data_IF_037712961340
#
_entry.id   IF_037712961340
#
_cell.length_a   1.000
_cell.length_b   1.000
_cell.length_c   1.000
_cell.angle_alpha   90.00
_cell.angle_beta   90.00
_cell.angle_gamma   90.00
#
_symmetry.space_group_name_H-M   'P 1'
#
loop_
_entity.id
_entity.type
_entity.pdbx_description
1 polymer ?
#
# COMPACT_ATOMS: atom_id res chain seq x y z
N UNK A 1 -3.45 -4.06 -0.23
CA UNK A 1 -4.37 -5.62 -0.03
C UNK A 1 -3.19 -6.73 0.41
N UNK A 2 -2.44 -7.44 -0.31
CA UNK A 2 -1.77 -8.59 0.54
C UNK A 2 -1.80 -8.30 1.63
N UNK A 3 -0.67 -7.28 1.97
CA UNK A 3 -0.53 -6.86 3.49
C UNK A 3 -1.37 -6.52 4.42
N UNK A 4 -1.75 -5.69 4.18
CA UNK A 4 -3.96 -5.73 4.73
C UNK A 4 -4.25 -7.72 5.06
N UNK A 5 -4.47 -8.17 4.43
CA UNK A 5 -4.85 -9.36 4.64
C UNK A 5 -4.11 -10.44 4.98
N UNK A 6 -2.61 -10.78 5.06
CA UNK A 6 -1.96 -10.94 5.99
C UNK A 6 -1.95 -10.62 7.43
N UNK A 7 -1.79 -9.34 7.80
CA UNK A 7 -2.30 -8.38 9.12
C UNK A 7 -3.60 -8.85 9.96
N UNK A 8 -4.49 -9.54 8.73
CA UNK A 8 -5.72 -10.21 9.80
C UNK A 8 -5.33 -11.77 10.44
N UNK A 9 -4.20 -12.27 10.03
CA UNK A 9 -3.96 -13.43 10.61
C UNK A 9 -2.76 -13.34 11.64
N UNK A 10 -2.43 -13.98 12.90
CA UNK A 10 -1.79 -14.15 13.89
C UNK A 10 -0.96 -15.45 13.56
N UNK A 11 0.10 -15.23 12.97
CA UNK A 11 0.81 -16.42 12.52
C UNK A 11 1.77 -16.67 14.33
N UNK A 12 1.79 -17.96 14.28
CA UNK A 12 1.81 -18.63 15.85
C UNK A 12 3.79 -19.18 15.61
N UNK A 13 4.12 -19.77 14.46
CA UNK A 13 5.38 -19.79 14.36
C UNK A 13 6.45 -18.88 13.43
N UNK A 14 5.68 -18.57 11.80
CA UNK A 14 6.59 -18.02 11.22
C UNK A 14 5.70 -17.06 10.45
N UNK A 15 5.91 -15.54 10.47
CA UNK A 15 5.19 -14.39 9.44
C UNK A 15 5.91 -15.07 8.25
N UNK A 16 5.33 -14.96 7.06
CA UNK A 16 5.54 -14.94 5.49
C UNK A 16 6.57 -13.45 5.50
N UNK A 17 7.83 -14.06 4.79
CA UNK A 17 8.42 -12.62 3.59
C UNK A 17 7.78 -12.10 2.62
N UNK A 18 7.44 -11.16 1.92
CA UNK A 18 6.59 -11.09 0.86
C UNK A 18 7.56 -10.59 -0.19
N UNK A 19 7.62 -10.80 -1.24
CA UNK A 19 8.66 -9.85 -2.74
C UNK A 19 8.07 -9.24 -3.45
N UNK A 20 8.02 -8.56 -3.84
CA UNK A 20 7.57 -7.93 -5.18
C UNK A 20 7.68 -8.05 -6.46
N UNK A 21 6.80 -8.67 -7.48
CA UNK A 21 6.99 -9.11 -8.78
C UNK A 21 6.27 -7.98 -9.46
N UNK A 22 7.41 -6.82 -10.18
CA UNK A 22 6.91 -5.42 -10.45
C UNK A 22 5.96 -5.84 -11.98
N UNK A 23 4.87 -6.08 -12.00
CA UNK A 23 3.88 -6.12 -13.02
C UNK A 23 2.99 -4.81 -13.49
N UNK A 24 3.53 -4.01 -14.86
CA UNK A 24 1.98 -3.13 -14.72
C UNK A 24 2.42 -1.76 -14.18
N UNK A 25 2.10 -0.80 -14.00
CA UNK A 25 2.65 0.79 -14.12
C UNK A 25 2.49 0.98 -12.68
N UNK A 26 3.34 1.66 -11.39
CA UNK A 26 3.09 2.22 -10.37
C UNK A 26 4.15 1.41 -9.42
N UNK A 27 5.34 0.76 -9.66
CA UNK A 27 5.92 -0.35 -9.15
C UNK A 27 6.94 0.87 -8.25
N UNK A 28 6.62 1.82 -7.55
CA UNK A 28 7.42 1.98 -6.58
C UNK A 28 8.06 1.39 -5.47
N UNK A 29 7.48 0.51 -4.88
CA UNK A 29 7.73 0.01 -3.74
C UNK A 29 8.64 -1.52 -4.33
N UNK A 30 8.39 -1.83 -5.39
CA UNK A 30 9.55 -2.85 -6.16
C UNK A 30 10.93 -1.91 -6.36
N UNK A 31 10.85 -0.71 -6.82
CA UNK A 31 12.18 0.12 -7.17
C UNK A 31 13.00 0.36 -5.51
N UNK A 32 11.90 0.58 -4.75
CA UNK A 32 13.37 0.90 -3.01
C UNK A 32 13.48 -0.69 -2.71
N UNK A 33 12.74 -1.69 -3.21
CA UNK A 33 13.27 -3.13 -2.88
C UNK A 33 13.94 -3.48 -3.25
N UNK A 34 14.87 -2.99 -5.01
CA UNK A 34 15.55 -2.90 -5.97
C UNK A 34 14.70 -4.85 -6.58
N UNK A 35 13.70 -4.87 -6.93
CA UNK A 35 13.01 -5.62 -7.76
C UNK A 35 12.96 -5.30 -9.14
N UNK A 36 13.47 -4.19 -9.17
CA UNK A 36 13.35 -3.64 -10.99
C UNK A 36 12.45 -2.35 -11.10
N UNK A 37 11.88 -2.07 -12.04
CA UNK A 37 11.01 -1.18 -12.65
C UNK A 37 9.46 -2.22 -13.19
N UNK A 38 10.20 -3.08 -13.54
CA UNK A 38 9.06 -3.91 -14.14
C UNK A 38 9.48 -4.67 -15.53
N UNK A 39 9.24 -5.65 -16.18
CA UNK A 39 9.80 -6.65 -17.02
C UNK A 39 8.85 -6.22 -18.12
N UNK A 40 10.14 -6.62 -19.26
CA UNK A 40 9.85 -6.33 -20.75
C UNK A 40 10.64 -8.07 -21.48
N UNK A 41 9.19 -8.44 -22.14
CA UNK A 41 9.30 -9.48 -22.99
C UNK A 41 8.68 -10.62 -21.54
N UNK A 42 9.96 -11.39 -22.65
CA UNK A 42 9.42 -13.01 -21.61
C UNK A 42 10.73 -13.14 -20.50
N UNK A 43 10.33 -13.60 -19.29
CA UNK A 43 10.95 -14.00 -17.97
C UNK A 43 11.27 -15.39 -17.80
N UNK A 44 12.46 -15.63 -17.43
CA UNK A 44 12.62 -16.93 -17.20
C UNK A 44 11.98 -16.92 -15.60
N UNK A 45 11.51 -17.97 -15.31
CA UNK A 45 10.91 -18.44 -13.63
C UNK A 45 12.08 -18.83 -12.61
N UNK A 46 13.06 -18.90 -13.40
CA UNK A 46 14.44 -19.79 -12.84
C UNK A 46 15.07 -18.16 -12.33
N UNK A 47 15.17 -17.31 -13.51
CA UNK A 47 15.64 -16.56 -12.71
C UNK A 47 14.92 -15.64 -11.36
N UNK A 48 13.74 -15.35 -11.57
CA UNK A 48 12.73 -15.02 -10.66
C UNK A 48 13.06 -15.73 -9.58
N UNK A 49 13.45 -17.32 -9.32
CA UNK A 49 13.15 -18.04 -8.00
C UNK A 49 14.94 -17.96 -7.31
N UNK A 50 15.76 -17.38 -8.59
CA UNK A 50 17.31 -17.59 -7.71
C UNK A 50 17.19 -16.16 -7.50
N UNK A 51 16.87 -14.61 -7.85
CA UNK A 51 16.78 -13.56 -7.09
C UNK A 51 15.95 -14.05 -5.45
N UNK A 52 14.66 -14.29 -5.43
CA UNK A 52 14.31 -14.49 -4.27
C UNK A 52 15.07 -14.98 -3.32
N UNK A 53 16.21 -16.31 -3.92
CA UNK A 53 16.89 -16.77 -2.41
C UNK A 53 18.15 -16.38 -2.09
N UNK A 54 18.23 -15.31 -3.02
CA UNK A 54 19.53 -14.77 -3.00
C UNK A 54 19.39 -13.30 -1.94
N UNK A 55 17.98 -13.19 -2.40
CA UNK A 55 17.29 -11.38 -1.34
C UNK A 55 17.40 -11.60 -0.10
N UNK A 56 17.75 -10.39 0.43
CA UNK A 56 17.64 -10.30 2.27
C UNK A 56 16.41 -9.98 2.73
N UNK A 57 15.92 -10.47 3.82
CA UNK A 57 15.03 -9.72 4.74
C UNK A 57 14.97 -8.36 5.21
N UNK A 58 14.17 -7.81 5.38
CA UNK A 58 13.99 -6.57 5.56
C UNK A 58 12.43 -6.49 6.47
N UNK A 59 12.42 -5.23 7.08
CA UNK A 59 11.03 -4.77 7.50
C UNK A 59 11.04 -3.90 7.00
N UNK A 60 9.32 -3.70 6.71
CA UNK A 60 8.80 -2.61 5.98
C UNK A 60 7.59 -1.90 7.09
N UNK A 61 8.01 -0.43 7.21
CA UNK A 61 6.92 0.16 8.38
C UNK A 61 5.60 0.53 7.58
N UNK A 62 4.24 0.11 7.95
CA UNK A 62 3.16 0.08 7.36
C UNK A 62 2.38 1.39 8.51
N UNK A 63 1.65 2.33 8.18
CA UNK A 63 1.36 3.33 8.34
C UNK A 63 -0.21 3.53 8.61
N UNK A 64 -0.75 3.10 9.77
CA UNK A 64 -2.22 3.52 9.96
C UNK A 64 -3.02 4.51 10.20
N UNK A 65 -3.27 4.89 9.03
CA UNK A 65 -4.19 6.54 8.90
C UNK A 65 -5.59 6.09 9.17
N UNK A 66 -5.76 7.04 9.86
CA UNK A 66 -7.77 7.31 10.94
C UNK A 66 -8.00 8.50 9.76
N UNK A 67 -9.65 8.31 9.54
CA UNK A 67 -9.82 9.21 8.68
C UNK A 67 -11.00 9.18 9.15
N UNK A 68 -11.60 10.44 9.81
CA UNK A 68 -12.84 11.02 10.35
C UNK A 68 -13.51 11.38 9.62
N UNK A 69 -14.49 11.17 9.08
CA UNK A 69 -15.78 11.81 8.77
C UNK A 69 -16.45 13.27 9.84
N UNK A 70 -15.44 14.00 9.85
CA UNK A 70 -16.16 14.96 10.85
C UNK A 70 -16.93 15.91 9.67
N UNK A 71 -18.60 15.27 9.73
CA UNK A 71 -19.37 17.04 9.59
C UNK A 71 -19.18 17.66 10.53
N UNK A 72 -19.70 19.05 10.06
CA UNK A 72 -19.43 20.42 11.81
C UNK A 72 -20.22 20.03 12.47
N UNK A 73 -20.76 18.69 12.86
CA UNK A 73 -22.04 18.47 13.81
C UNK A 73 -21.16 17.78 15.06
N UNK A 74 -21.11 18.40 16.26
CA UNK A 74 -20.65 18.09 17.65
C UNK A 74 -21.05 16.87 18.30
N UNK A 75 -20.69 15.70 17.46
CA UNK A 75 -21.27 14.51 18.15
C UNK A 75 -20.20 13.39 17.44
N UNK A 76 -18.77 12.87 18.54
CA UNK A 76 -18.01 12.25 17.96
C UNK A 76 -19.01 11.04 18.20
N UNK A 77 -19.24 10.41 17.20
CA UNK A 77 -19.83 8.79 17.30
C UNK A 77 -18.38 8.17 16.60
N UNK A 78 -18.13 7.24 16.90
CA UNK A 78 -17.10 6.42 16.70
C UNK A 78 -17.51 5.55 15.91
N UNK A 79 -18.40 5.55 14.74
CA UNK A 79 -18.82 4.70 14.11
C UNK A 79 -18.90 5.22 12.71
N UNK A 80 -18.50 6.89 12.68
CA UNK A 80 -17.48 7.11 11.04
C UNK A 80 -15.75 7.27 10.51
N UNK A 81 -15.27 6.58 11.74
CA UNK A 81 -13.92 6.85 11.69
C UNK A 81 -13.50 5.39 10.75
N UNK A 82 -13.06 5.99 9.58
CA UNK A 82 -12.25 4.71 8.75
C UNK A 82 -10.46 4.41 8.67
N UNK A 83 -10.29 3.51 9.02
CA UNK A 83 -8.90 2.91 9.01
C UNK A 83 -8.49 2.52 7.94
N UNK A 84 -7.39 3.03 7.52
CA UNK A 84 -6.74 2.22 6.38
C UNK A 84 -5.31 2.63 6.85
N UNK A 85 -4.57 0.94 5.86
CA UNK A 85 -3.69 0.95 6.29
C UNK A 85 -2.44 1.08 4.97
N UNK A 86 -1.64 2.11 4.93
CA UNK A 86 -0.87 2.53 4.16
C UNK A 86 1.04 1.93 4.13
N UNK A 87 1.13 1.69 2.88
CA UNK A 87 2.93 1.17 2.71
C UNK A 87 4.15 2.67 1.93
N UNK A 88 3.33 2.96 0.97
CA UNK A 88 4.53 3.79 0.19
C UNK A 88 4.24 5.81 0.54
N UNK A 89 3.14 6.07 -0.08
CA UNK A 89 2.44 7.63 0.49
C UNK A 89 0.92 7.26 0.56
N UNK A 90 0.60 8.68 0.66
CA UNK A 90 -0.51 8.79 0.54
C UNK A 90 -0.41 11.02 0.48
N UNK A 91 -1.28 10.83 -0.44
CA UNK A 91 -1.41 12.44 -1.27
C UNK A 91 -2.54 13.11 -0.15
N UNK A 92 -2.72 14.40 -0.59
CA UNK A 92 -4.08 14.87 -0.12
C UNK A 92 -4.04 16.71 -1.02
N UNK A 93 -5.09 16.98 -1.55
CA UNK A 93 -5.05 18.28 -2.13
C UNK A 93 -4.60 18.03 -4.13
N UNK A 94 -4.53 18.96 -4.63
CA UNK A 94 -4.00 18.95 -5.62
C UNK A 94 -3.39 17.99 -6.65
N UNK A 95 -2.39 16.98 -6.01
CA UNK A 95 -1.64 16.04 -6.50
C UNK A 95 -2.96 14.98 -6.35
N UNK A 96 -3.53 14.46 -5.12
CA UNK A 96 -4.64 13.34 -4.82
C UNK A 96 -5.99 13.96 -5.89
N UNK A 97 -5.95 15.09 -6.45
CA UNK A 97 -6.99 15.21 -7.39
C UNK A 97 -6.84 14.90 -8.90
N UNK A 98 -5.15 14.90 -9.11
CA UNK A 98 -4.86 14.88 -10.49
C UNK A 98 -5.26 13.28 -10.25
N UNK A 99 -4.34 12.52 -9.72
CA UNK A 99 -4.46 11.10 -9.28
C UNK A 99 -5.87 10.22 -9.32
N UNK A 100 -7.05 11.41 -8.94
CA UNK A 100 -8.20 11.01 -9.13
C UNK A 100 -8.66 10.94 -10.59
N UNK A 101 -8.26 12.26 -11.05
CA UNK A 101 -9.01 12.31 -12.55
C UNK A 101 -8.20 11.18 -13.44
N UNK A 102 -6.84 11.15 -13.46
CA UNK A 102 -6.32 9.71 -13.81
C UNK A 102 -6.75 8.59 -13.51
N UNK A 103 -7.26 8.31 -12.48
CA UNK A 103 -8.45 6.97 -12.27
C UNK A 103 -9.40 6.96 -13.00
N UNK A 104 -10.18 7.51 -13.14
CA UNK A 104 -11.47 7.80 -13.64
C UNK A 104 -11.12 7.84 -14.56
N UNK A 105 -10.10 8.05 -16.03
CA UNK A 105 -9.76 7.60 -16.95
C UNK A 105 -10.11 6.22 -17.22
N UNK A 106 -8.91 6.10 -16.32
CA UNK A 106 -8.64 4.60 -16.89
C UNK A 106 -9.56 3.21 -16.05
N UNK A 107 -10.34 3.90 -15.04
CA UNK A 107 -12.12 3.04 -15.29
C UNK A 107 -13.24 4.04 -14.78
N UNK A 108 -14.00 3.89 -16.06
CA UNK A 108 -14.69 5.04 -15.98
C UNK A 108 -16.19 5.09 -14.59
N UNK A 109 -15.70 3.71 -13.80
CA UNK A 109 -16.53 3.83 -12.58
C UNK A 109 -16.39 4.96 -11.44
N UNK A 110 -17.82 5.26 -11.16
CA UNK A 110 -17.88 6.88 -10.91
C UNK A 110 -17.37 6.33 -8.69
N UNK A 111 -16.00 6.71 -8.52
CA UNK A 111 -16.06 7.00 -7.16
C UNK A 111 -16.28 8.57 -7.16
N UNK A 112 -17.26 8.69 -6.82
CA UNK A 112 -18.28 9.91 -6.27
C UNK A 112 -17.69 9.89 -4.43
N UNK A 113 -16.66 11.33 -4.18
CA UNK A 113 -16.72 11.55 -3.24
C UNK A 113 -16.27 12.80 -3.11
N UNK A 114 -17.90 14.10 -2.31
CA UNK A 114 -17.26 15.17 -2.40
C UNK A 114 -16.29 15.63 -1.64
N UNK A 115 -15.49 16.80 -1.81
CA UNK A 115 -14.64 17.06 -0.56
C UNK A 115 -14.89 17.34 0.62
N UNK A 116 -14.14 16.69 1.24
CA UNK A 116 -14.39 16.66 2.97
C UNK A 116 -13.43 16.95 4.10
N UNK A 117 -13.56 17.67 5.05
CA UNK A 117 -12.52 18.45 6.00
C UNK A 117 -12.64 16.41 6.43
N UNK A 118 -11.13 16.30 6.55
CA UNK A 118 -10.14 15.11 7.53
C UNK A 118 -9.20 15.22 8.13
N UNK A 119 -9.79 15.02 9.44
CA UNK A 119 -8.60 14.79 10.73
C UNK A 119 -7.87 13.32 10.30
N UNK A 120 -6.59 13.24 10.18
CA UNK A 120 -5.69 12.22 10.27
C UNK A 120 -5.04 12.34 11.54
N UNK A 121 -4.94 11.10 11.70
CA UNK A 121 -3.76 10.70 12.47
C UNK A 121 -2.91 9.28 12.22
N UNK A 122 -1.90 9.27 12.18
CA UNK A 122 -0.79 8.74 11.59
C UNK A 122 0.10 8.07 12.35
N UNK A 123 0.27 6.37 12.33
CA UNK A 123 0.66 5.87 13.51
C UNK A 123 1.47 4.79 13.08
N UNK A 124 2.89 4.57 13.42
CA UNK A 124 4.02 3.57 13.28
C UNK A 124 3.74 2.53 14.12
N UNK A 125 2.80 1.74 13.80
CA UNK A 125 2.79 0.88 14.58
C UNK A 125 2.58 -0.94 14.53
N UNK A 126 3.01 -1.09 13.16
CA UNK A 126 3.25 -2.14 12.26
C UNK A 126 4.18 -2.73 11.44
N UNK A 127 4.70 -3.43 11.14
CA UNK A 127 5.79 -4.04 10.68
C UNK A 127 5.45 -5.02 9.66
N UNK A 128 6.09 -5.38 8.38
CA UNK A 128 6.10 -6.59 8.17
C UNK A 128 6.95 -6.98 7.22
N UNK A 129 7.80 -8.24 7.14
CA UNK A 129 8.88 -8.56 6.66
C UNK A 129 8.65 -8.54 5.35
N UNK A 130 9.60 -7.96 4.35
CA UNK A 130 9.71 -8.00 2.87
C UNK A 130 10.85 -8.18 2.75
N UNK A 131 10.85 -9.03 1.36
CA UNK A 131 12.04 -9.45 0.69
C UNK A 131 12.84 -8.41 -0.25
N UNK A 132 13.96 -7.94 0.19
CA UNK A 132 14.53 -7.05 -0.78
C UNK A 132 15.65 -7.81 -1.64
N UNK A 133 15.67 -7.13 -2.86
CA UNK A 133 16.68 -7.63 -3.91
C UNK A 133 18.36 -7.08 -3.98
N UNK A 134 19.31 -7.61 -3.59
CA UNK A 134 20.53 -6.97 -3.33
C UNK A 134 21.35 -6.75 -5.08
#
# INVERSE_FOLDING_TARGET
>A
WILDYLAKFKFIKYEPAVCILPLGTGNDLSRTLNWGQGYVGDVDIEDIVQEIDRAKFIKLDRWEVKIDKNELKNKINSKDTQIKYMNNYISIGCDALVTLNFHRERFPIQIDGEPFLVMFEICLNRQVTMLKNV
#
